data_IF_072964827263
#
_entry.id   IF_072964827263
#
_cell.length_a   1.000
_cell.length_b   1.000
_cell.length_c   1.000
_cell.angle_alpha   90.00
_cell.angle_beta   90.00
_cell.angle_gamma   90.00
#
_symmetry.space_group_name_H-M   'P 1'
#
loop_
_entity.id
_entity.type
_entity.pdbx_description
1 polymer ?
#
# COMPACT_ATOMS: atom_id res chain seq x y z
N UNK A 1 17.75 -24.57 20.92
CA UNK A 1 17.05 -23.44 20.88
C UNK A 1 16.17 -23.10 22.28
N UNK A 2 16.31 -21.87 22.51
CA UNK A 2 15.33 -21.77 23.69
C UNK A 2 13.77 -21.60 23.34
N UNK A 3 12.45 -21.91 23.79
CA UNK A 3 11.35 -21.45 24.08
C UNK A 3 11.03 -20.47 23.24
N UNK A 4 11.51 -19.01 23.65
CA UNK A 4 11.78 -17.96 22.95
C UNK A 4 11.99 -18.00 21.66
N UNK A 5 13.29 -18.47 21.50
CA UNK A 5 14.04 -18.36 19.87
C UNK A 5 13.17 -19.05 18.96
N UNK A 6 12.87 -20.16 19.23
CA UNK A 6 11.58 -20.84 18.61
C UNK A 6 10.37 -19.92 18.23
N UNK A 7 9.81 -19.17 19.38
CA UNK A 7 8.26 -18.16 19.28
C UNK A 7 9.24 -16.96 18.39
N UNK A 8 9.91 -16.59 18.61
CA UNK A 8 10.67 -15.41 17.64
C UNK A 8 11.17 -15.61 16.35
N UNK A 9 11.50 -17.00 15.97
CA UNK A 9 11.33 -17.41 14.79
C UNK A 9 9.60 -17.38 13.58
N UNK A 10 9.33 -18.07 14.76
CA UNK A 10 8.02 -18.31 14.01
C UNK A 10 6.93 -17.14 13.63
N UNK A 11 7.40 -15.71 14.94
CA UNK A 11 7.23 -14.44 14.39
C UNK A 11 7.46 -13.71 13.54
N UNK A 12 9.30 -13.86 13.26
CA UNK A 12 9.98 -13.61 11.81
C UNK A 12 9.22 -14.14 10.45
N UNK A 13 9.01 -15.27 10.86
CA UNK A 13 8.39 -15.58 9.35
C UNK A 13 6.97 -15.39 9.17
N UNK A 14 6.43 -15.38 10.24
CA UNK A 14 5.19 -14.53 9.94
C UNK A 14 4.94 -13.19 9.63
N UNK A 15 5.67 -12.46 10.08
CA UNK A 15 6.07 -11.30 9.50
C UNK A 15 6.15 -10.68 8.33
N UNK A 16 7.96 -11.88 7.86
CA UNK A 16 8.07 -11.63 6.53
C UNK A 16 7.36 -11.77 5.65
N UNK A 17 6.14 -12.99 5.76
CA UNK A 17 5.53 -13.74 4.82
C UNK A 17 4.44 -12.93 4.61
N UNK A 18 3.84 -11.77 5.85
CA UNK A 18 2.65 -11.02 5.68
C UNK A 18 3.48 -9.69 4.93
N UNK A 19 4.60 -9.45 5.01
CA UNK A 19 5.52 -8.16 4.10
C UNK A 19 4.79 -8.77 2.34
N UNK A 20 5.36 -9.87 2.42
CA UNK A 20 5.77 -10.30 1.35
C UNK A 20 4.04 -10.15 0.14
N UNK A 21 3.31 -10.75 1.59
CA UNK A 21 1.38 -10.82 0.67
C UNK A 21 1.24 -9.11 0.58
N UNK A 22 1.94 -8.34 1.24
CA UNK A 22 1.58 -6.80 1.09
C UNK A 22 1.97 -6.38 -1.06
N UNK A 23 2.99 -6.73 -0.85
CA UNK A 23 3.60 -6.30 -2.17
C UNK A 23 2.46 -7.33 -3.29
N UNK A 24 2.52 -8.66 -3.03
CA UNK A 24 1.68 -9.32 -3.85
C UNK A 24 0.59 -8.88 -4.15
N UNK A 25 -0.23 -7.97 -2.80
CA UNK A 25 -1.72 -8.02 -3.55
C UNK A 25 -1.80 -6.70 -3.70
N UNK A 26 -0.63 -5.51 -3.37
CA UNK A 26 -0.83 -4.35 -4.43
C UNK A 26 -0.71 -4.15 -5.71
N UNK A 27 0.43 -5.45 -5.93
CA UNK A 27 0.58 -5.73 -7.23
C UNK A 27 -0.31 -5.79 -8.43
N UNK A 28 -1.03 -6.87 -7.53
CA UNK A 28 -2.75 -7.54 -8.18
C UNK A 28 -3.89 -6.36 -8.59
N UNK A 29 -4.07 -5.55 -7.33
CA UNK A 29 -4.82 -4.43 -7.35
C UNK A 29 -4.51 -3.47 -8.15
N UNK A 30 -3.11 -2.72 -8.46
CA UNK A 30 -2.83 -2.22 -9.40
C UNK A 30 -3.37 -2.74 -10.66
N UNK A 31 -2.58 -3.64 -11.03
CA UNK A 31 -3.21 -4.41 -12.57
C UNK A 31 -4.57 -4.25 -12.93
N UNK A 32 -5.46 -4.96 -12.07
CA UNK A 32 -6.94 -4.64 -12.15
C UNK A 32 -7.10 -2.69 -11.85
N UNK A 33 -7.04 -2.13 -10.79
CA UNK A 33 -7.25 -0.71 -11.21
C UNK A 33 -6.89 -0.13 -12.44
N UNK A 34 -5.75 -0.36 -12.92
CA UNK A 34 -4.66 -0.12 -14.55
C UNK A 34 -5.79 -0.59 -15.44
N UNK A 35 -6.29 -1.15 -16.00
CA UNK A 35 -7.19 -2.32 -16.20
C UNK A 35 -8.50 -1.97 -16.81
N UNK A 36 -8.77 -1.70 -15.10
CA UNK A 36 -10.12 -1.54 -15.40
C UNK A 36 -10.75 0.02 -15.75
N UNK A 37 -9.48 0.95 -15.15
CA UNK A 37 -9.44 2.38 -15.42
C UNK A 37 -9.62 2.50 -16.93
N UNK A 38 -8.37 1.76 -17.81
CA UNK A 38 -8.66 2.16 -19.51
C UNK A 38 -9.56 1.16 -19.90
N UNK A 39 -10.37 0.50 -19.40
CA UNK A 39 -11.08 -0.10 -20.54
C UNK A 39 -12.84 1.06 -20.25
N UNK A 40 -12.52 1.31 -18.62
CA UNK A 40 -13.53 2.25 -18.40
C UNK A 40 -13.40 3.41 -19.15
N UNK A 41 -12.05 4.05 -19.53
CA UNK A 41 -12.18 5.45 -20.57
C UNK A 41 -12.55 5.09 -21.81
N UNK A 42 -11.89 4.18 -22.03
CA UNK A 42 -12.09 3.71 -23.68
C UNK A 42 -13.89 3.78 -24.08
N UNK A 43 -14.97 3.30 -23.56
CA UNK A 43 -16.04 2.99 -23.39
C UNK A 43 -16.73 4.03 -23.01
N UNK A 44 -16.04 5.34 -21.99
CA UNK A 44 -16.60 6.20 -22.02
C UNK A 44 -16.70 7.12 -23.25
N UNK A 45 -15.26 7.34 -23.83
CA UNK A 45 -14.96 8.32 -24.88
C UNK A 45 -15.95 7.78 -26.02
N UNK A 46 -16.18 6.48 -26.02
CA UNK A 46 -16.70 6.12 -27.93
C UNK A 46 -18.35 6.22 -27.65
N UNK A 47 -18.63 6.87 -26.52
CA UNK A 47 -20.53 7.51 -26.35
C UNK A 47 -20.44 8.82 -26.61
N UNK A 48 -20.73 9.89 -27.25
CA UNK A 48 -20.90 11.06 -27.38
C UNK A 48 -21.71 11.83 -26.70
N UNK A 49 -22.63 10.81 -25.87
CA UNK A 49 -23.72 11.78 -24.94
C UNK A 49 -23.50 11.21 -23.63
N UNK A 50 -22.17 10.81 -23.37
CA UNK A 50 -21.70 9.96 -22.20
C UNK A 50 -21.17 11.38 -20.84
N UNK A 51 -21.99 11.48 -19.61
CA UNK A 51 -21.58 12.36 -19.04
C UNK A 51 -20.22 12.68 -18.32
N UNK A 52 -19.99 13.94 -18.10
CA UNK A 52 -18.58 14.26 -17.57
C UNK A 52 -18.28 13.44 -16.43
N UNK A 53 -19.69 13.31 -15.34
CA UNK A 53 -19.42 13.04 -14.33
C UNK A 53 -19.53 11.45 -13.74
N UNK A 54 -19.30 10.41 -14.94
CA UNK A 54 -18.68 9.51 -15.40
C UNK A 54 -16.96 9.42 -14.98
N UNK A 55 -16.70 10.48 -15.99
CA UNK A 55 -15.12 10.58 -15.60
C UNK A 55 -14.48 11.37 -14.44
N UNK A 56 -15.92 12.01 -13.99
CA UNK A 56 -15.30 12.46 -12.69
C UNK A 56 -14.96 11.39 -11.32
N UNK A 57 -16.34 10.91 -11.65
CA UNK A 57 -16.34 9.31 -10.50
C UNK A 57 -15.51 8.56 -10.75
N UNK A 58 -14.79 7.95 -12.26
CA UNK A 58 -13.57 7.26 -12.58
C UNK A 58 -11.92 8.03 -11.79
N UNK A 59 -12.14 9.12 -12.04
CA UNK A 59 -10.92 9.88 -11.17
C UNK A 59 -10.93 10.16 -9.78
N UNK A 60 -12.39 9.99 -8.97
CA UNK A 60 -12.07 9.89 -7.41
C UNK A 60 -11.88 8.19 -6.69
N UNK A 61 -12.40 7.63 -8.06
CA UNK A 61 -11.55 6.25 -7.70
C UNK A 61 -11.00 5.96 -7.44
N UNK A 62 -9.49 6.20 -8.81
CA UNK A 62 -8.27 6.19 -8.56
C UNK A 62 -7.94 7.10 -7.68
N UNK A 63 -8.11 7.95 -7.36
CA UNK A 63 -7.39 8.71 -5.90
C UNK A 63 -8.28 7.72 -5.12
N UNK A 64 -8.68 7.29 -4.65
CA UNK A 64 -8.91 6.83 -3.12
C UNK A 64 -8.39 5.15 -3.68
N UNK A 65 -7.97 4.56 -4.63
CA UNK A 65 -6.82 3.88 -5.03
C UNK A 65 -5.57 4.02 -4.36
N UNK A 66 -5.11 5.47 -4.79
CA UNK A 66 -3.83 5.88 -4.38
C UNK A 66 -3.75 5.79 -2.84
N UNK A 67 -4.91 6.41 -2.16
CA UNK A 67 -4.71 6.53 -0.73
C UNK A 67 -4.95 5.50 -0.08
N UNK A 68 -5.74 4.32 -0.44
CA UNK A 68 -5.80 2.95 0.13
C UNK A 68 -4.36 2.16 0.11
N UNK A 69 -3.69 2.32 -1.10
CA UNK A 69 -2.01 1.98 -1.17
C UNK A 69 -0.79 2.93 -0.10
N UNK A 70 -1.40 4.12 -0.34
CA UNK A 70 -0.20 4.53 0.80
C UNK A 70 -0.37 4.52 2.18
N UNK A 71 -1.51 4.23 2.87
CA UNK A 71 -1.94 3.45 4.10
C UNK A 71 -1.86 2.27 3.99
N UNK A 72 -1.84 1.31 3.25
CA UNK A 72 -0.79 0.04 3.12
C UNK A 72 0.95 0.10 3.38
N UNK A 73 1.44 0.90 2.97
CA UNK A 73 2.48 1.04 2.85
C UNK A 73 3.02 1.48 4.42
N UNK A 74 2.59 2.59 5.02
CA UNK A 74 2.17 3.23 6.30
C UNK A 74 2.33 1.70 7.39
N UNK A 75 0.74 0.75 7.25
CA UNK A 75 1.16 -0.37 8.09
C UNK A 75 2.44 -1.34 7.62
N UNK A 76 2.41 -1.37 6.60
CA UNK A 76 3.85 -2.31 6.38
C UNK A 76 5.02 -1.70 7.11
N UNK A 77 5.67 -0.73 6.64
CA UNK A 77 6.84 -0.33 7.09
C UNK A 77 6.63 -0.24 8.65
N UNK A 78 5.40 -0.19 9.50
CA UNK A 78 5.32 0.14 10.91
C UNK A 78 5.63 -1.31 11.54
N UNK A 79 5.62 -2.44 10.84
CA UNK A 79 6.27 -3.87 11.27
C UNK A 79 7.81 -3.77 10.86
N UNK A 80 8.44 -3.40 10.05
CA UNK A 80 9.55 -3.51 9.35
C UNK A 80 10.71 -3.58 10.63
N UNK A 81 10.38 -2.14 11.86
CA UNK A 81 10.96 -2.21 13.01
C UNK A 81 11.18 -3.49 13.76
N UNK A 82 10.23 -4.05 13.75
CA UNK A 82 10.08 -5.56 14.64
C UNK A 82 11.10 -6.40 14.02
N UNK A 83 10.81 -6.27 12.69
CA UNK A 83 11.62 -7.43 11.63
C UNK A 83 13.36 -7.02 11.90
N UNK A 84 13.64 -5.79 11.77
CA UNK A 84 14.77 -5.21 11.91
C UNK A 84 15.76 -5.88 13.58
N UNK A 85 14.79 -6.10 14.31
CA UNK A 85 14.80 -6.01 15.66
C UNK A 85 14.98 -7.66 15.81
N UNK A 86 14.42 -8.58 14.97
CA UNK A 86 14.01 -9.97 15.11
C UNK A 86 15.63 -10.31 14.34
N UNK A 87 15.80 -9.73 13.29
CA UNK A 87 17.16 -10.23 12.57
C UNK A 87 18.26 -9.50 13.14
N UNK A 88 18.51 -8.42 14.05
CA UNK A 88 19.48 -7.94 14.88
C UNK A 88 19.86 -9.01 16.10
N UNK A 89 18.61 -9.38 16.57
CA UNK A 89 18.50 -10.83 17.38
C UNK A 89 19.09 -12.07 16.80
N UNK A 90 18.85 -12.74 15.47
CA UNK A 90 19.39 -14.24 15.16
C UNK A 90 20.71 -13.68 14.53
N UNK A 91 21.22 -12.46 14.63
CA UNK A 91 22.39 -12.12 14.05
C UNK A 91 24.24 -11.92 15.32
N UNK A 92 23.20 -11.95 16.70
CA UNK A 92 23.54 -12.15 18.12
C UNK A 92 23.89 -10.55 18.50
N UNK A 93 23.53 -9.46 17.79
CA UNK A 93 23.43 -7.81 18.03
C UNK A 93 22.48 -7.51 18.94
N UNK A 94 21.36 -7.92 19.22
CA UNK A 94 20.16 -7.26 20.58
C UNK A 94 19.34 -8.34 20.89
N UNK A 95 19.36 -8.69 22.14
CA UNK A 95 18.99 -9.82 22.61
C UNK A 95 17.22 -9.47 22.88
N UNK A 96 16.71 -9.81 22.40
CA UNK A 96 14.65 -10.09 22.42
C UNK A 96 14.43 -10.25 23.55
N UNK A 97 13.51 -9.90 24.18
CA UNK A 97 13.18 -10.31 25.74
C UNK A 97 11.94 -10.93 25.70
N UNK A 98 10.99 -10.39 24.96
CA UNK A 98 9.29 -11.12 24.59
C UNK A 98 9.20 -10.89 22.91
N UNK A 99 8.25 -11.80 23.14
CA UNK A 99 7.22 -12.26 21.77
C UNK A 99 6.40 -11.05 21.21
N UNK A 100 5.78 -10.83 20.13
CA UNK A 100 4.70 -9.81 19.34
C UNK A 100 3.58 -9.32 20.39
N UNK A 101 4.03 -8.24 20.24
CA UNK A 101 2.58 -7.57 21.04
C UNK A 101 2.01 -6.60 19.97
N UNK A 102 1.21 -7.50 19.41
CA UNK A 102 -0.08 -6.57 18.25
C UNK A 102 -0.54 -5.35 18.66
N UNK A 103 -0.98 -5.34 20.05
CA UNK A 103 -1.67 -4.28 20.25
C UNK A 103 -0.58 -3.03 20.17
N UNK A 104 0.52 -3.37 21.08
CA UNK A 104 1.55 -2.00 20.58
C UNK A 104 1.63 -1.34 19.39
N UNK A 105 1.62 -2.43 18.38
CA UNK A 105 1.65 -2.02 16.88
C UNK A 105 0.53 -1.00 16.72
N UNK A 106 -0.62 -1.57 16.91
CA UNK A 106 -1.65 -0.77 16.79
C UNK A 106 -1.92 0.32 16.66
N UNK A 107 -1.43 0.62 18.37
CA UNK A 107 -0.98 1.99 18.86
C UNK A 107 0.22 2.74 18.00
N UNK A 108 1.47 2.07 17.46
CA UNK A 108 2.54 2.83 17.26
C UNK A 108 1.73 3.19 15.65
N UNK A 109 1.19 2.12 15.02
CA UNK A 109 0.59 2.83 13.91
C UNK A 109 -0.42 3.88 14.02
N UNK A 110 -1.10 3.91 15.02
CA UNK A 110 -1.81 5.11 15.01
C UNK A 110 -1.18 6.20 15.41
N UNK A 111 -0.01 6.54 16.20
CA UNK A 111 0.76 7.77 16.41
C UNK A 111 1.52 8.17 15.13
N UNK A 112 1.97 7.01 14.34
CA UNK A 112 2.40 7.29 13.26
C UNK A 112 0.97 7.56 11.90
N UNK A 113 0.02 7.65 11.96
CA UNK A 113 -0.77 7.84 11.71
C UNK A 113 -1.13 9.55 11.48
N UNK A 114 -0.25 9.98 10.95
CA UNK A 114 -0.65 11.13 10.96
C UNK A 114 -0.90 12.10 8.85
N UNK A 115 -0.98 12.99 8.63
CA UNK A 115 -1.13 13.68 7.10
C UNK A 115 0.24 13.51 6.54
N UNK A 116 1.28 13.75 7.81
CA UNK A 116 2.82 13.89 7.23
C UNK A 116 3.23 12.21 6.67
N UNK A 117 3.37 11.18 7.42
CA UNK A 117 3.65 9.93 7.08
C UNK A 117 2.79 9.05 5.97
N UNK A 118 1.80 9.93 5.63
CA UNK A 118 0.78 9.05 4.30
C UNK A 118 1.38 10.15 3.42
N UNK A 119 1.69 11.41 3.30
CA UNK A 119 1.92 12.09 2.56
C UNK A 119 3.84 11.80 1.84
N UNK A 120 4.18 11.56 3.03
CA UNK A 120 5.83 10.80 2.50
C UNK A 120 5.75 9.95 1.29
N UNK A 121 4.17 8.60 1.91
CA UNK A 121 4.69 7.67 0.76
C UNK A 121 3.73 7.91 -0.48
N UNK A 122 2.84 9.10 -0.49
CA UNK A 122 2.33 9.40 -2.14
C UNK A 122 3.07 9.79 -3.15
N UNK A 123 4.59 10.47 -2.48
CA UNK A 123 5.58 11.08 -3.42
C UNK A 123 6.67 9.78 -3.89
N UNK A 124 6.21 8.59 -3.55
CA UNK A 124 7.08 7.37 -3.96
C UNK A 124 6.54 6.91 -5.31
N UNK A 125 7.63 6.97 -6.43
CA UNK A 125 7.49 6.10 -7.34
C UNK A 125 6.64 5.04 -7.66
N UNK A 126 6.96 4.13 -6.88
CA UNK A 126 5.96 2.88 -6.81
C UNK A 126 4.61 3.50 -6.24
N UNK A 127 4.19 4.04 -5.77
CA UNK A 127 2.96 4.47 -5.07
C UNK A 127 2.04 5.08 -5.96
N UNK A 128 2.82 6.30 -6.55
CA UNK A 128 2.11 6.96 -7.45
C UNK A 128 1.85 6.39 -8.93
N UNK A 129 3.05 5.24 -9.24
CA UNK A 129 2.34 4.28 -10.32
C UNK A 129 1.31 3.42 -10.16
N UNK A 130 0.39 3.37 -10.86
CA UNK A 130 -0.01 3.80 -12.04
C UNK A 130 -0.96 5.14 -12.06
N UNK A 131 -1.08 5.34 -10.84
CA UNK A 131 -2.28 6.33 -10.79
C UNK A 131 -2.53 7.81 -11.16
N UNK A 132 -1.23 8.38 -11.34
CA UNK A 132 -0.68 9.49 -11.87
C UNK A 132 -1.31 9.57 -13.15
N UNK A 133 -0.94 8.55 -14.11
CA UNK A 133 -0.54 8.12 -15.55
C UNK A 133 -2.11 8.03 -15.66
N UNK A 134 -2.91 7.27 -14.85
CA UNK A 134 -4.86 7.32 -15.20
C UNK A 134 -5.20 8.17 -15.20
N UNK A 135 -4.86 8.62 -14.39
CA UNK A 135 -5.78 10.08 -13.79
C UNK A 135 -4.74 11.69 -15.39
N UNK A 136 -3.60 12.14 -15.31
CA UNK A 136 -3.63 12.51 -16.96
C UNK A 136 -4.32 11.80 -18.33
N UNK A 137 -4.41 10.92 -18.27
CA UNK A 137 -5.28 10.03 -19.26
C UNK A 137 -6.84 10.48 -19.16
N UNK A 138 -7.74 10.54 -18.11
CA UNK A 138 -8.79 10.91 -17.78
C UNK A 138 -8.75 12.35 -18.05
N UNK A 139 -7.50 13.29 -17.97
CA UNK A 139 -8.06 14.67 -18.00
C UNK A 139 -7.93 15.09 -19.76
N UNK A 140 -6.84 14.43 -20.51
CA UNK A 140 -6.40 14.30 -22.17
C UNK A 140 -7.88 13.83 -22.67
N UNK A 141 -8.33 12.63 -22.39
CA UNK A 141 -10.02 12.30 -23.01
C UNK A 141 -10.78 13.34 -23.09
N UNK A 142 -11.04 13.82 -21.54
CA UNK A 142 -11.54 15.11 -21.23
C UNK A 142 -11.65 16.22 -22.55
N UNK A 143 -10.34 16.40 -22.73
CA UNK A 143 -9.76 17.70 -23.77
C UNK A 143 -10.06 17.43 -25.22
N UNK A 144 -9.68 16.09 -25.65
CA UNK A 144 -9.77 15.75 -26.81
C UNK A 144 -11.51 15.37 -27.54
N UNK A 145 -12.47 15.30 -26.72
CA UNK A 145 -13.30 15.04 -27.16
C UNK A 145 -14.60 16.17 -26.85
#
# INVERSE_FOLDING_TARGET
>A
MSNLDEALQKEYLHLSAVWDDFDRRVLTIKGWTAAGSIAAMFAWASKPEASMGFAVGLAVLIVAMWVLEAQWKVFQHSNGSRIDALEAHFAGGAQLTCAFQSHAISRRIREKWGLRGLLKWFGKPFVWIPYVPLLVMILLTIFIR
#
